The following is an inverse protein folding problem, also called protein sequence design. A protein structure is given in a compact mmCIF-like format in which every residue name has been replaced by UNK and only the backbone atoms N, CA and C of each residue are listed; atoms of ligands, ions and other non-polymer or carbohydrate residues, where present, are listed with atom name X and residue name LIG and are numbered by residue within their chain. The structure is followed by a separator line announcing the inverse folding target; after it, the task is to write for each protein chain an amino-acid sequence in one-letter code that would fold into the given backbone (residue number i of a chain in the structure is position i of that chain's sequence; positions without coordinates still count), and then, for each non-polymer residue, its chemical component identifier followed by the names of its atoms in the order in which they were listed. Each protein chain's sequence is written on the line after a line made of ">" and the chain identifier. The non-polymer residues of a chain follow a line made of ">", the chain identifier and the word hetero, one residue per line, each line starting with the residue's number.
data_IF_015069802278
#
_entry.id   IF_015069802278
#
_cell.length_a   1.000
_cell.length_b   1.000
_cell.length_c   1.000
_cell.angle_alpha   90.00
_cell.angle_beta   90.00
_cell.angle_gamma   90.00
#
_symmetry.space_group_name_H-M   'P 1'
#
loop_
_entity.id
_entity.type
_entity.pdbx_description
1 polymer ?
#
# COMPACT_ATOMS: atom_id res chain seq x y z
N UNK A 1 5.53 2.52 -14.97
CA UNK A 1 6.01 0.81 -14.83
C UNK A 1 4.52 0.28 -15.44
N UNK A 2 4.96 -0.05 -16.77
CA UNK A 2 3.53 -0.96 -17.01
C UNK A 2 4.25 -2.26 -16.85
N UNK A 3 2.86 -3.00 -16.50
CA UNK A 3 2.98 -4.07 -15.64
C UNK A 3 2.10 -5.37 -16.44
N UNK A 4 2.09 -6.07 -17.59
CA UNK A 4 1.66 -7.22 -18.31
C UNK A 4 0.25 -7.79 -17.32
N UNK A 5 -0.88 -7.86 -18.06
CA UNK A 5 -1.91 -8.68 -16.92
C UNK A 5 -1.71 -9.38 -16.91
N UNK A 6 -1.16 -10.30 -17.59
CA UNK A 6 -0.89 -11.95 -17.06
C UNK A 6 0.15 -11.81 -16.22
N UNK A 7 0.90 -11.11 -15.39
CA UNK A 7 1.70 -11.22 -14.09
C UNK A 7 1.19 -10.63 -13.10
N UNK A 8 -0.63 -10.07 -13.46
CA UNK A 8 -1.19 -9.79 -12.49
C UNK A 8 -1.29 -10.65 -11.35
N UNK A 9 -1.72 -10.61 -9.82
CA UNK A 9 -2.14 -11.51 -8.67
C UNK A 9 -3.54 -11.87 -8.85
N UNK A 10 -3.66 -13.20 -8.56
CA UNK A 10 -5.52 -13.53 -8.52
C UNK A 10 -5.83 -12.31 -7.52
N UNK A 11 -7.22 -11.40 -7.50
CA UNK A 11 -7.52 -10.93 -6.56
C UNK A 11 -6.84 -9.42 -6.10
N UNK A 12 -6.16 -8.79 -7.40
CA UNK A 12 -5.33 -7.38 -7.39
C UNK A 12 -5.37 -6.90 -8.64
N UNK A 13 -5.53 -5.46 -9.00
CA UNK A 13 -5.76 -5.22 -10.18
C UNK A 13 -4.65 -3.48 -9.90
N UNK A 14 -4.39 -3.46 -11.03
CA UNK A 14 -3.91 -1.62 -11.73
C UNK A 14 -4.55 -1.57 -12.60
N UNK A 15 -6.00 -1.48 -12.60
CA UNK A 15 -7.12 -0.90 -13.93
C UNK A 15 -6.97 0.69 -12.84
N UNK A 16 -6.67 1.63 -14.09
CA UNK A 16 -6.48 2.91 -13.77
C UNK A 16 -8.24 3.27 -13.54
N UNK A 17 -9.16 2.90 -13.89
CA UNK A 17 -10.48 3.12 -13.70
C UNK A 17 -10.90 2.34 -12.02
N UNK A 18 -10.31 1.26 -11.81
CA UNK A 18 -10.15 1.14 -10.27
C UNK A 18 -9.49 1.09 -8.86
N UNK A 19 -8.63 2.21 -9.69
CA UNK A 19 -7.63 2.65 -8.98
C UNK A 19 -7.73 4.45 -8.72
N UNK A 20 -8.99 4.74 -9.68
CA UNK A 20 -9.48 6.40 -9.84
C UNK A 20 -10.56 6.93 -8.50
N UNK A 21 -9.76 8.22 -7.90
CA UNK A 21 -10.57 8.30 -6.71
C UNK A 21 -9.88 8.08 -5.39
N UNK A 22 -9.00 7.00 -5.41
CA UNK A 22 -8.02 6.70 -4.21
C UNK A 22 -6.79 7.70 -4.59
N UNK A 23 -6.20 7.88 -3.30
CA UNK A 23 -4.97 8.73 -3.38
C UNK A 23 -4.95 10.06 -4.09
N UNK A 24 -5.69 10.55 -4.22
CA UNK A 24 -6.44 11.99 -4.92
C UNK A 24 -5.32 12.93 -4.00
N UNK A 25 -5.29 14.28 -4.61
CA UNK A 25 -4.33 15.18 -3.95
C UNK A 25 -5.44 15.51 -2.55
N UNK A 26 -5.18 15.78 -1.04
CA UNK A 26 -5.95 16.03 0.02
C UNK A 26 -7.15 14.98 0.18
N UNK A 27 -6.62 13.18 -0.22
CA UNK A 27 -7.84 12.68 0.07
C UNK A 27 -7.35 11.97 1.07
N UNK A 28 -8.05 11.61 2.02
CA UNK A 28 -7.86 10.85 3.65
C UNK A 28 -6.69 9.92 3.53
N UNK A 29 -6.81 8.99 2.48
CA UNK A 29 -5.46 7.92 1.88
C UNK A 29 -4.37 8.78 1.56
N UNK A 30 -4.27 9.84 1.35
CA UNK A 30 -2.81 10.43 1.52
C UNK A 30 -2.28 10.73 2.79
N UNK A 31 -3.35 11.03 3.54
CA UNK A 31 -3.27 12.07 4.83
C UNK A 31 -2.68 10.61 6.44
N UNK A 32 -3.41 9.90 5.83
CA UNK A 32 -3.16 8.63 6.34
C UNK A 32 -1.81 7.91 6.15
N UNK A 33 -0.95 8.20 4.80
CA UNK A 33 0.21 7.75 4.57
C UNK A 33 1.25 8.78 5.14
N UNK A 34 0.98 9.94 5.02
CA UNK A 34 1.71 10.85 5.75
C UNK A 34 1.81 11.27 7.18
N UNK A 35 1.01 10.53 8.14
CA UNK A 35 0.64 10.10 9.52
C UNK A 35 1.84 9.21 9.57
N UNK A 36 2.45 8.21 8.69
CA UNK A 36 3.40 7.38 8.81
C UNK A 36 4.77 7.84 7.99
N UNK A 37 4.24 8.98 7.53
CA UNK A 37 5.89 9.53 6.89
C UNK A 37 6.13 9.42 6.01
N UNK A 38 5.20 9.04 5.07
CA UNK A 38 5.60 8.98 3.69
C UNK A 38 4.92 10.19 2.70
N UNK A 39 5.61 11.12 1.97
CA UNK A 39 5.47 11.78 1.18
C UNK A 39 5.40 11.51 -0.63
N UNK A 40 4.73 12.04 -1.11
CA UNK A 40 5.02 11.86 -2.58
C UNK A 40 4.31 9.95 -2.87
N UNK A 41 3.28 9.72 -2.21
CA UNK A 41 2.57 8.06 -2.44
C UNK A 41 1.94 8.35 -3.87
N UNK A 42 2.15 6.72 -4.29
CA UNK A 42 1.55 6.72 -5.71
C UNK A 42 0.81 5.07 -5.42
N UNK A 43 -0.33 5.14 -5.78
CA UNK A 43 -1.01 3.78 -5.40
C UNK A 43 -0.32 2.41 -6.62
N UNK A 44 -0.33 1.69 -6.53
CA UNK A 44 0.26 0.63 -7.63
C UNK A 44 -0.61 -0.37 -7.60
N UNK A 45 -1.60 -1.03 -6.45
CA UNK A 45 -2.26 -1.55 -6.58
C UNK A 45 -3.72 -1.72 -6.15
N UNK A 46 -4.70 -2.19 -6.01
CA UNK A 46 -5.77 -2.69 -5.33
C UNK A 46 -6.48 -3.92 -5.54
N UNK A 47 -6.85 -4.68 -3.99
CA UNK A 47 -7.65 -5.75 -4.19
C UNK A 47 -9.14 -5.26 -5.03
N UNK A 48 -9.21 -6.56 -5.99
CA UNK A 48 -10.35 -6.89 -6.78
C UNK A 48 -11.46 -6.45 -5.85
N UNK A 49 -12.58 -5.98 -5.96
CA UNK A 49 -13.80 -5.72 -5.35
C UNK A 49 -14.69 -7.49 -4.94
N UNK A 50 -14.36 -8.25 -5.88
CA UNK A 50 -14.85 -9.58 -5.07
C UNK A 50 -14.23 -10.37 -4.28
N UNK A 51 -12.98 -9.82 -4.17
CA UNK A 51 -12.24 -10.56 -2.83
C UNK A 51 -12.99 -10.70 -1.86
N UNK A 52 -14.08 -9.42 -1.75
CA UNK A 52 -14.11 -8.67 -0.30
C UNK A 52 -13.16 -8.00 0.76
N UNK A 53 -11.69 -7.97 0.45
CA UNK A 53 -10.93 -7.23 0.82
C UNK A 53 -10.81 -6.27 0.31
N UNK A 54 -10.25 -4.96 1.10
CA UNK A 54 -9.67 -3.45 0.99
C UNK A 54 -8.36 -3.19 0.58
N UNK A 55 -7.31 -4.38 1.03
CA UNK A 55 -6.23 -3.77 0.76
C UNK A 55 -5.70 -3.31 -0.68
N UNK A 56 -4.85 -2.28 -0.27
CA UNK A 56 -3.57 -1.56 -1.39
C UNK A 56 -2.04 -1.90 -1.07
N UNK A 57 -1.58 -1.62 -2.36
CA UNK A 57 0.15 -1.29 -2.43
C UNK A 57 0.21 -0.02 -3.11
N UNK A 58 1.13 0.81 -2.26
CA UNK A 58 2.30 2.26 -2.86
C UNK A 58 3.21 2.08 -2.59
N UNK A 59 3.64 3.12 -3.50
CA UNK A 59 4.98 3.74 -3.65
C UNK A 59 5.28 5.07 -3.05
N UNK A 60 6.58 4.91 -2.36
CA UNK A 60 7.33 5.83 -1.98
C UNK A 60 8.55 5.95 -1.61
N UNK A 61 9.06 7.18 -2.44
CA UNK A 61 10.49 7.26 -1.75
C UNK A 61 11.30 5.70 -2.51
N UNK A 62 11.11 5.57 -3.72
CA UNK A 62 11.64 4.30 -3.98
C UNK A 62 11.32 2.41 -3.05
N UNK A 63 10.57 2.92 -2.21
CA UNK A 63 10.00 1.61 -1.52
C UNK A 63 8.82 1.44 -1.40
N UNK A 64 8.01 0.21 -1.26
CA UNK A 64 6.73 0.05 -1.52
C UNK A 64 5.78 -0.73 0.05
N UNK A 65 4.83 -0.29 0.12
CA UNK A 65 3.88 -0.39 1.13
C UNK A 65 2.92 -1.13 1.15
N UNK A 66 1.96 -1.97 1.93
CA UNK A 66 0.84 -2.28 2.00
C UNK A 66 0.19 -1.33 3.14
N UNK A 67 -1.58 -1.35 2.58
CA UNK A 67 -2.48 -1.14 3.73
C UNK A 67 -3.67 -1.51 3.72
N UNK A 68 -4.62 -1.21 4.14
CA UNK A 68 -5.87 -1.65 3.92
C UNK A 68 -6.99 -0.79 4.42
N UNK A 69 -7.83 -0.27 3.61
CA UNK A 69 -8.72 0.79 3.64
C UNK A 69 -9.46 1.07 5.50
N UNK A 70 -9.52 -0.58 5.70
CA UNK A 70 -10.56 -0.50 6.72
C UNK A 70 -9.63 -0.49 8.56
N UNK A 71 -8.32 -0.42 7.97
CA UNK A 71 -7.38 -0.32 9.28
C UNK A 71 -6.41 0.93 9.42
N UNK A 72 -6.17 1.26 10.33
CA UNK A 72 -4.48 2.45 10.22
C UNK A 72 -3.37 1.85 10.60
N UNK A 73 -3.31 0.98 10.01
CA UNK A 73 -2.20 0.02 9.99
C UNK A 73 -1.33 0.06 8.64
N UNK A 74 0.14 0.61 8.07
CA UNK A 74 0.55 0.66 7.46
C UNK A 74 1.92 0.08 7.68
N UNK A 75 2.89 -1.10 6.21
CA UNK A 75 3.46 -2.33 6.29
C UNK A 75 4.68 -1.51 5.60
N UNK A 76 5.78 -1.52 5.63
CA UNK A 76 6.57 -1.29 4.75
C UNK A 76 6.78 -2.96 4.07
N UNK A 77 6.82 -3.29 2.88
CA UNK A 77 7.33 -4.37 2.23
C UNK A 77 8.48 -4.42 1.98
N UNK A 78 9.66 -5.11 3.09
CA UNK A 78 10.98 -5.52 3.09
C UNK A 78 11.37 -6.37 2.37
N UNK A 79 10.62 -7.61 1.99
CA UNK A 79 10.94 -7.97 1.03
C UNK A 79 9.93 -8.66 0.05
N UNK A 80 10.26 -9.40 -0.84
CA UNK A 80 11.38 -8.81 -1.83
C UNK A 80 11.32 -7.16 -2.26
N UNK A 81 12.01 -6.41 -3.00
CA UNK A 81 12.53 -4.75 -2.96
C UNK A 81 11.90 -4.62 -4.20
N UNK A 82 11.92 -5.34 -5.19
CA UNK A 82 11.78 -5.02 -6.62
C UNK A 82 9.94 -5.43 -7.03
N UNK A 83 9.33 -3.97 -6.89
CA UNK A 83 7.75 -4.15 -7.66
C UNK A 83 7.26 -5.59 -8.35
N UNK A 84 8.01 -6.37 -9.73
CA UNK A 84 7.99 -7.46 -9.94
C UNK A 84 8.21 -8.67 -9.20
N UNK A 85 8.86 -8.66 -8.31
CA UNK A 85 9.49 -9.40 -8.00
C UNK A 85 7.98 -9.82 -6.23
N UNK A 86 7.66 -8.62 -6.05
CA UNK A 86 6.64 -8.69 -5.30
C UNK A 86 5.17 -8.78 -5.44
N UNK A 87 5.42 -8.82 -7.03
CA UNK A 87 3.68 -9.56 -7.64
C UNK A 87 4.05 -11.20 -7.58
N UNK A 88 4.93 -11.00 -7.85
CA UNK A 88 5.46 -12.76 -8.60
C UNK A 88 5.44 -12.95 -6.96
N UNK A 89 5.73 -12.92 -5.59
CA UNK A 89 5.27 -13.77 -4.62
C UNK A 89 4.07 -12.94 -4.33
N UNK A 90 3.29 -11.95 -4.42
CA UNK A 90 1.47 -12.30 -4.32
C UNK A 90 1.01 -13.62 -4.99
N UNK A 91 1.59 -13.62 -6.13
CA UNK A 91 1.05 -14.46 -6.84
C UNK A 91 1.12 -15.83 -6.22
N UNK A 92 2.30 -16.43 -5.57
CA UNK A 92 2.47 -17.38 -4.60
C UNK A 92 1.98 -18.08 -3.97
N UNK A 93 1.63 -16.88 -2.80
CA UNK A 93 1.15 -17.23 -1.56
C UNK A 93 0.31 -15.90 -0.75
N UNK A 94 -0.52 -14.83 -1.85
CA UNK A 94 -1.07 -13.63 -1.09
C UNK A 94 0.16 -12.65 -0.19
N UNK A 95 -0.60 -11.99 0.39
CA UNK A 95 0.42 -10.79 1.13
C UNK A 95 0.80 -11.59 2.42
N UNK A 96 0.61 -12.47 3.27
CA UNK A 96 1.38 -12.94 3.72
C UNK A 96 3.13 -13.93 3.77
N UNK A 97 2.89 -14.22 1.92
CA UNK A 97 4.13 -14.25 1.46
C UNK A 97 5.08 -13.28 1.77
N UNK A 98 5.19 -11.75 2.24
CA UNK A 98 5.59 -10.89 1.90
C UNK A 98 6.53 -10.73 2.69
N UNK A 99 7.83 -10.81 3.24
CA UNK A 99 8.71 -9.95 4.03
C UNK A 99 7.53 -8.56 4.60
N UNK A 100 7.52 -7.90 5.58
CA UNK A 100 6.75 -6.62 6.40
C UNK A 100 7.21 -6.07 7.59
N UNK A 101 6.86 -4.80 7.78
CA UNK A 101 7.42 -4.15 8.88
C UNK A 101 6.49 -3.44 8.95
N UNK A 102 5.82 -3.00 10.14
CA UNK A 102 4.86 -2.59 10.35
C UNK A 102 5.34 -0.47 10.62
N UNK A 103 4.95 -0.09 10.18
CA UNK A 103 5.34 1.28 9.91
C UNK A 103 4.23 1.80 11.65
N UNK A 104 5.50 3.02 12.25
CA UNK A 104 4.87 3.52 12.78
C UNK A 104 4.43 4.57 12.74
N UNK A 105 3.22 5.36 13.64
CA UNK A 105 2.45 6.53 13.34
C UNK A 105 3.49 7.59 13.59
N UNK A 106 3.78 8.70 13.40
CA UNK A 106 4.52 10.01 13.64
C UNK A 106 3.45 10.52 14.53
N UNK A 107 3.66 10.76 15.84
CA UNK A 107 3.23 11.77 16.50
C UNK A 107 2.80 13.05 16.08
N UNK A 108 1.42 13.36 16.01
CA UNK A 108 1.02 14.73 15.88
C UNK A 108 1.97 15.69 16.83
N UNK A 109 2.45 17.06 16.03
CA UNK A 109 3.09 17.83 16.95
C UNK A 109 2.07 18.48 17.50
N UNK A 110 2.14 18.15 18.99
CA UNK A 110 1.50 18.76 20.19
C UNK A 110 0.89 17.30 21.89
N UNK A 111 0.98 16.38 21.15
CA UNK A 111 1.70 15.29 22.18
C UNK A 111 2.40 15.28 22.95
N UNK A 112 2.57 16.47 23.86
CA UNK A 112 3.72 16.30 24.77
C UNK A 112 2.79 15.01 25.84
N UNK A 113 3.39 14.19 25.97
CA UNK A 113 3.44 13.21 27.53
C UNK A 113 4.25 13.65 28.69
N UNK A 114 3.75 14.33 29.18
CA UNK A 114 4.22 15.28 30.12
C UNK A 114 2.33 15.41 30.87
N UNK A 115 1.83 14.59 31.73
CA UNK A 115 0.77 14.49 32.77
C UNK A 115 1.03 13.27 33.37
#
# INVERSE_FOLDING_TARGET
>A
MEIPADQMPDGWTNDPKELEGYFSPNSQEVEFARDHGLGDVSLLLVNTRDTGNLGFIITSGGRYYWGDFMIDYLFEITQPKTFSAILCRLAQGGITALGMKRMKQIPLEGENKDV
#
